data_IF_802696202833
#
_entry.id   IF_802696202833
#
_cell.length_a   1.000
_cell.length_b   1.000
_cell.length_c   1.000
_cell.angle_alpha   90.00
_cell.angle_beta   90.00
_cell.angle_gamma   90.00
#
_symmetry.space_group_name_H-M   'P 1'
#
loop_
_entity.id
_entity.type
_entity.pdbx_description
1 polymer ?
#
# COMPACT_ATOMS: atom_id res chain seq x y z
N UNK A 1 -16.99 -15.99 -27.76
CA UNK A 1 -17.00 -14.87 -26.38
C UNK A 1 -15.19 -15.18 -25.80
N UNK A 2 -14.84 -13.83 -25.31
CA UNK A 2 -13.78 -13.97 -24.77
C UNK A 2 -13.76 -14.73 -23.40
N UNK A 3 -13.23 -16.06 -22.83
CA UNK A 3 -12.84 -16.70 -21.55
C UNK A 3 -12.17 -15.45 -20.60
N UNK A 4 -12.64 -16.04 -19.51
CA UNK A 4 -12.71 -14.67 -18.95
C UNK A 4 -11.16 -15.43 -17.93
N UNK A 5 -10.44 -14.08 -17.82
CA UNK A 5 -8.98 -14.71 -17.41
C UNK A 5 -9.01 -14.62 -16.24
N UNK A 6 -8.55 -15.34 -15.56
CA UNK A 6 -8.22 -15.71 -13.74
C UNK A 6 -6.89 -15.44 -13.75
N UNK A 7 -6.36 -14.16 -12.75
CA UNK A 7 -5.72 -14.13 -11.97
C UNK A 7 -5.66 -14.52 -10.45
N UNK A 8 -4.53 -15.22 -9.97
CA UNK A 8 -4.33 -15.72 -8.41
C UNK A 8 -3.11 -14.78 -8.03
N UNK A 9 -3.88 -14.61 -7.11
CA UNK A 9 -2.58 -13.50 -6.02
C UNK A 9 -2.56 -14.11 -4.63
N UNK A 10 -1.28 -14.25 -4.24
CA UNK A 10 -0.98 -14.27 -2.84
C UNK A 10 -1.16 -13.55 -1.67
N UNK A 11 -1.93 -13.88 -1.11
CA UNK A 11 -2.39 -12.79 0.43
C UNK A 11 -0.99 -13.03 1.34
N UNK A 12 -0.81 -13.85 1.72
CA UNK A 12 0.56 -14.60 2.69
C UNK A 12 -0.36 -13.89 4.01
N UNK A 13 0.84 -13.77 5.07
CA UNK A 13 0.19 -12.99 6.38
C UNK A 13 0.10 -11.48 6.22
N UNK A 14 0.49 -10.96 5.00
CA UNK A 14 0.07 -9.14 4.78
C UNK A 14 -1.75 -9.42 5.03
N UNK A 15 -2.16 -10.29 4.65
CA UNK A 15 -3.69 -10.04 5.14
C UNK A 15 -3.92 -9.99 6.67
N UNK A 16 -3.43 -10.56 7.34
CA UNK A 16 -3.00 -10.23 9.42
C UNK A 16 -3.11 -8.86 9.28
N UNK A 17 -1.98 -8.47 8.91
CA UNK A 17 -1.33 -7.10 8.85
C UNK A 17 -2.01 -6.12 8.76
N UNK A 18 -2.82 -5.84 7.43
CA UNK A 18 -3.86 -5.43 6.70
C UNK A 18 -5.12 -5.10 7.63
N UNK A 19 -5.58 -6.26 8.11
CA UNK A 19 -6.81 -6.52 8.61
C UNK A 19 -6.67 -5.41 10.33
N UNK A 20 -5.31 -5.25 10.74
CA UNK A 20 -4.77 -4.99 12.06
C UNK A 20 -4.99 -3.52 11.44
N UNK A 21 -4.12 -3.14 10.73
CA UNK A 21 -4.51 -1.79 10.10
C UNK A 21 -5.11 -1.08 10.06
N UNK A 22 -6.15 -1.48 9.72
CA UNK A 22 -7.38 -1.07 9.86
C UNK A 22 -8.13 -1.20 10.46
N UNK A 23 -8.37 -2.00 11.61
CA UNK A 23 -9.17 -2.43 13.05
C UNK A 23 -8.71 -0.42 13.44
N UNK A 24 -7.23 -0.59 13.49
CA UNK A 24 -6.55 0.55 14.39
C UNK A 24 -6.64 1.73 13.72
N UNK A 25 -6.94 1.96 12.47
CA UNK A 25 -7.69 3.14 11.67
C UNK A 25 -6.33 3.95 11.54
N UNK A 26 -5.11 3.23 10.92
CA UNK A 26 -3.79 3.22 10.88
C UNK A 26 -3.98 4.67 9.82
N UNK A 27 -4.73 4.75 8.65
CA UNK A 27 -4.84 5.47 7.64
C UNK A 27 -5.40 6.52 7.94
N UNK A 28 -6.23 7.00 8.34
CA UNK A 28 -7.65 7.94 9.12
C UNK A 28 -6.86 8.60 10.12
N UNK A 29 -6.31 8.22 11.23
CA UNK A 29 -5.52 8.52 11.87
C UNK A 29 -4.39 9.45 11.48
N UNK A 30 -3.69 8.84 10.41
CA UNK A 30 -2.21 9.85 9.83
C UNK A 30 -2.93 10.60 9.00
N UNK A 31 -4.35 10.36 8.04
CA UNK A 31 -4.75 11.28 6.99
C UNK A 31 -5.95 12.35 7.49
N UNK A 32 -6.14 12.50 9.33
CA UNK A 32 -6.05 13.46 10.02
C UNK A 32 -5.33 14.71 10.50
N UNK A 33 -4.22 14.33 10.56
CA UNK A 33 -3.14 14.66 10.81
C UNK A 33 -2.27 15.38 9.69
N UNK A 34 -2.05 14.53 8.54
CA UNK A 34 -0.84 14.97 7.31
C UNK A 34 -1.97 14.67 6.27
N UNK A 35 -3.28 15.90 6.06
CA UNK A 35 -3.87 15.26 4.89
C UNK A 35 -3.69 15.10 3.39
N UNK A 36 -4.05 14.48 2.58
CA UNK A 36 -3.90 14.15 0.97
C UNK A 36 -2.99 15.92 0.39
N UNK A 37 -2.51 15.27 -0.19
CA UNK A 37 -1.79 16.59 -1.20
C UNK A 37 -2.64 16.36 -2.43
N UNK A 38 -2.70 17.33 -3.20
CA UNK A 38 -4.21 17.08 -4.27
C UNK A 38 -3.62 16.46 -5.46
N UNK A 39 -2.21 16.23 -5.78
CA UNK A 39 -1.34 15.60 -6.57
C UNK A 39 -1.27 14.23 -6.37
N UNK A 40 -1.49 13.38 -5.38
CA UNK A 40 -1.01 12.44 -5.33
C UNK A 40 -2.63 10.92 -5.43
N UNK A 41 -2.21 10.41 -5.62
CA UNK A 41 -2.99 9.17 -6.16
C UNK A 41 -3.39 8.55 -4.37
N UNK A 42 -2.36 8.52 -4.06
CA UNK A 42 -2.82 7.64 -2.29
C UNK A 42 -2.70 9.03 -1.12
N UNK A 43 -3.34 8.21 -0.25
CA UNK A 43 -3.51 9.49 0.38
C UNK A 43 -2.03 9.00 1.83
N UNK A 44 -1.74 9.97 2.40
CA UNK A 44 -0.39 9.82 3.30
C UNK A 44 -0.28 8.48 4.34
N UNK A 45 -1.92 8.50 4.61
CA UNK A 45 -2.11 7.20 5.30
C UNK A 45 -2.21 5.94 4.95
N UNK A 46 -2.56 5.96 3.45
CA UNK A 46 -2.27 4.85 2.96
C UNK A 46 -1.18 4.45 2.55
N UNK A 47 -0.24 5.48 2.13
CA UNK A 47 1.65 5.36 1.68
C UNK A 47 2.12 4.77 2.96
N UNK A 48 1.65 4.92 4.25
CA UNK A 48 1.77 4.65 5.72
C UNK A 48 1.60 3.00 5.52
N UNK A 49 0.12 2.66 5.32
CA UNK A 49 0.01 0.96 5.42
C UNK A 49 0.76 0.28 4.47
N UNK A 50 1.27 1.27 3.20
CA UNK A 50 2.23 -0.07 2.55
C UNK A 50 3.80 -0.04 2.88
N UNK A 51 4.17 1.16 3.90
CA UNK A 51 4.87 0.92 4.36
C UNK A 51 5.30 -0.12 5.28
N UNK A 52 4.02 0.28 6.35
CA UNK A 52 4.11 -1.00 6.98
C UNK A 52 3.93 -2.21 6.44
N UNK A 53 2.84 -2.97 5.30
CA UNK A 53 2.98 -4.03 4.83
C UNK A 53 4.50 -4.47 3.92
N UNK A 54 5.14 -3.56 3.38
CA UNK A 54 6.45 -3.85 2.99
C UNK A 54 7.44 -4.12 4.09
N UNK A 55 7.22 -3.44 5.17
CA UNK A 55 8.35 -3.77 6.17
C UNK A 55 8.09 -4.69 7.36
N UNK A 56 6.71 -5.37 7.22
CA UNK A 56 6.79 -6.51 7.72
C UNK A 56 6.76 -7.72 6.83
N UNK A 57 6.75 -7.19 5.61
CA UNK A 57 6.14 -8.55 4.76
C UNK A 57 7.81 -8.74 3.56
N UNK A 58 8.79 -7.89 3.65
CA UNK A 58 9.53 -8.71 3.53
C UNK A 58 11.37 -7.93 4.47
N UNK A 59 12.45 -9.13 4.54
CA UNK A 59 13.43 -9.33 4.55
C UNK A 59 14.14 -8.35 3.64
N UNK A 60 15.30 -7.49 4.36
CA UNK A 60 16.81 -7.17 3.71
C UNK A 60 16.47 -6.20 2.16
N UNK A 61 15.75 -5.53 1.90
CA UNK A 61 15.84 -4.92 0.44
C UNK A 61 15.66 -3.37 0.73
N UNK A 62 16.20 -2.93 -0.15
CA UNK A 62 16.18 -1.12 -0.29
C UNK A 62 14.93 -0.51 -0.95
N UNK A 63 14.58 0.44 -0.08
CA UNK A 63 13.44 1.68 -0.72
C UNK A 63 12.89 1.01 -1.90
N UNK A 64 14.15 0.99 -3.11
CA UNK A 64 13.37 1.39 -4.50
C UNK A 64 12.86 0.08 -5.64
N UNK A 65 12.66 -1.39 -4.18
CA UNK A 65 11.39 -2.26 -4.98
C UNK A 65 10.21 -2.13 -4.35
N UNK A 66 9.87 -1.00 -4.29
CA UNK A 66 8.15 -0.94 -3.39
C UNK A 66 7.38 -1.46 -4.06
N UNK A 67 7.25 -0.55 -5.57
CA UNK A 67 6.37 -0.84 -6.49
C UNK A 67 6.03 -1.99 -7.13
N UNK A 68 7.65 -2.65 -7.83
CA UNK A 68 7.61 -4.17 -7.79
C UNK A 68 7.32 -4.83 -6.81
N UNK A 69 7.46 -5.06 -5.24
CA UNK A 69 6.63 -5.61 -4.29
C UNK A 69 5.44 -6.10 -4.52
N UNK A 70 4.55 -5.04 -4.92
CA UNK A 70 3.28 -4.82 -4.71
C UNK A 70 2.57 -5.28 -5.75
N UNK A 71 2.89 -5.58 -7.47
CA UNK A 71 2.65 -5.84 -8.43
C UNK A 71 2.47 -7.20 -8.13
N UNK A 72 3.02 -8.32 -7.57
CA UNK A 72 2.09 -9.96 -7.04
C UNK A 72 1.22 -9.38 -6.02
N UNK A 73 1.15 -8.54 -5.61
CA UNK A 73 0.04 -8.68 -4.08
C UNK A 73 -1.27 -7.76 -4.85
N UNK A 74 -2.90 -8.39 -3.93
CA UNK A 74 -3.58 -7.43 -4.24
C UNK A 74 -3.88 -6.36 -3.36
N UNK A 75 -3.29 -4.80 -3.91
CA UNK A 75 -3.21 -3.74 -3.33
C UNK A 75 -4.21 -3.19 -2.70
N UNK A 76 -5.33 -3.35 -3.78
CA UNK A 76 -6.67 -2.78 -3.22
C UNK A 76 -7.40 -3.87 -2.02
N UNK A 77 -6.95 -5.02 -1.48
CA UNK A 77 -7.70 -5.52 -1.14
C UNK A 77 -6.65 -4.99 0.50
N UNK A 78 -5.49 -4.61 -0.14
CA UNK A 78 -4.54 -4.75 1.54
C UNK A 78 -4.55 -3.46 2.06
N UNK A 79 -5.02 -2.08 1.04
CA UNK A 79 -4.42 -0.78 1.61
C UNK A 79 -5.76 -0.07 1.28
N UNK A 80 -6.36 -0.12 0.24
CA UNK A 80 -7.53 0.42 0.41
C UNK A 80 -7.91 0.47 -1.43
N UNK A 81 -9.04 0.60 -1.86
CA UNK A 81 -9.84 0.71 -2.55
C UNK A 81 -9.47 1.68 -3.71
N UNK A 82 -9.23 1.25 -4.96
CA UNK A 82 -8.30 2.23 -5.93
C UNK A 82 -6.58 2.49 -5.82
N UNK A 83 -6.26 1.39 -5.10
CA UNK A 83 -5.02 1.68 -4.61
C UNK A 83 -4.43 0.77 -5.69
N UNK A 84 -3.50 1.11 -6.76
CA UNK A 84 -2.65 0.54 -7.65
C UNK A 84 -1.38 0.09 -7.71
N UNK A 85 -0.43 -0.69 -7.70
CA UNK A 85 1.03 -0.85 -6.87
C UNK A 85 1.84 0.15 -7.92
N UNK A 86 1.53 0.67 -8.96
CA UNK A 86 1.51 1.85 -9.64
C UNK A 86 1.58 3.17 -9.12
N UNK A 87 1.19 3.50 -7.84
CA UNK A 87 0.48 4.67 -7.16
C UNK A 87 1.73 4.61 -6.29
N UNK A 88 2.38 3.10 -5.93
CA UNK A 88 3.37 3.34 -4.62
C UNK A 88 4.84 3.18 -4.67
N UNK A 89 5.08 4.35 -5.59
CA UNK A 89 6.56 4.93 -6.29
C UNK A 89 7.28 5.71 -5.26
N UNK A 90 8.45 5.29 -4.77
CA UNK A 90 9.52 6.24 -3.89
C UNK A 90 9.15 7.62 -3.63
N UNK A 91 9.04 8.70 -4.76
CA UNK A 91 8.13 9.64 -4.52
C UNK A 91 7.14 9.76 -3.97
N UNK A 92 5.94 8.86 -4.07
CA UNK A 92 4.98 8.88 -3.21
C UNK A 92 5.33 8.87 -1.94
N UNK A 93 6.38 7.41 -1.27
CA UNK A 93 7.02 7.41 -0.46
C UNK A 93 7.85 8.04 0.81
N UNK A 94 8.66 9.09 -0.04
CA UNK A 94 9.22 10.30 0.22
C UNK A 94 8.69 11.53 0.64
N UNK A 95 7.70 11.95 0.37
CA UNK A 95 6.82 12.67 0.64
C UNK A 95 6.05 12.02 1.50
N UNK A 96 5.75 11.09 1.96
CA UNK A 96 4.84 10.78 2.86
C UNK A 96 5.82 11.12 4.18
N UNK A 97 7.01 11.01 4.21
CA UNK A 97 7.85 10.55 5.24
C UNK A 97 8.50 12.15 5.81
N UNK A 98 8.14 13.32 4.64
CA UNK A 98 8.68 14.82 4.82
C UNK A 98 7.72 15.40 5.44
N UNK A 99 6.18 15.08 5.25
CA UNK A 99 5.02 15.80 5.54
C UNK A 99 5.07 15.35 7.17
#
# INVERSE_FOLDING_TARGET
MPSPSYSIKNIDHLGLVAALCKDLKIAEMIDAVIPKQADCNVTHGQALVAMILNGLGFHSGTLHMFSEYFKSKPTERLIGQGVLPEHLTDDVLGRCLDA
#
